data_IF_971167871567
#
_entry.id   IF_971167871567
#
_cell.length_a   1.000
_cell.length_b   1.000
_cell.length_c   1.000
_cell.angle_alpha   90.00
_cell.angle_beta   90.00
_cell.angle_gamma   90.00
#
_symmetry.space_group_name_H-M   'P 1'
#
loop_
_entity.id
_entity.type
_entity.pdbx_description
1 polymer ?
#
# COMPACT_ATOMS: atom_id res chain seq x y z
N UNK A 1 -14.09 11.31 -15.99
CA UNK A 1 -13.88 11.37 -14.24
C UNK A 1 -13.34 12.33 -13.52
N UNK A 2 -13.03 13.78 -14.07
CA UNK A 2 -12.20 14.48 -13.73
C UNK A 2 -12.14 14.81 -12.44
N UNK A 3 -13.33 14.66 -12.00
CA UNK A 3 -13.81 14.79 -10.66
C UNK A 3 -13.57 14.01 -9.75
N UNK A 4 -13.19 13.52 -9.46
CA UNK A 4 -12.16 12.03 -8.94
C UNK A 4 -11.05 12.18 -8.92
N UNK A 5 -10.45 12.54 -10.12
CA UNK A 5 -9.21 12.47 -10.38
C UNK A 5 -8.88 14.04 -9.43
N UNK A 6 -9.29 14.85 -9.51
CA UNK A 6 -9.35 16.38 -8.76
C UNK A 6 -9.27 15.88 -6.93
N UNK A 7 -10.64 15.13 -6.38
CA UNK A 7 -10.58 14.57 -5.32
C UNK A 7 -9.22 13.88 -5.15
N UNK A 8 -8.90 13.45 -5.29
CA UNK A 8 -7.59 12.66 -5.32
C UNK A 8 -6.53 13.72 -5.07
N UNK A 9 -6.56 14.30 -6.39
CA UNK A 9 -5.00 15.26 -6.02
C UNK A 9 -5.18 16.53 -4.98
N UNK A 10 -6.29 16.50 -4.80
CA UNK A 10 -6.42 18.04 -3.09
C UNK A 10 -6.28 17.22 -2.29
N UNK A 11 -6.56 15.63 -1.71
CA UNK A 11 -6.38 15.50 -0.57
C UNK A 11 -5.38 14.28 -0.58
N UNK A 12 -4.01 14.50 -0.54
CA UNK A 12 -3.20 13.41 -0.60
C UNK A 12 -3.20 12.94 0.49
N UNK A 13 -3.40 13.70 2.10
CA UNK A 13 -3.23 12.98 3.37
C UNK A 13 -4.50 12.26 3.34
N UNK A 14 -5.74 12.03 2.87
CA UNK A 14 -6.93 11.32 3.26
C UNK A 14 -6.48 10.00 2.03
N UNK A 15 -5.90 10.46 0.89
CA UNK A 15 -5.70 9.16 0.48
C UNK A 15 -4.40 8.12 1.11
N UNK A 16 -3.64 8.80 1.81
CA UNK A 16 -2.91 8.35 2.47
C UNK A 16 -3.01 7.12 4.38
N UNK A 17 -4.40 8.13 4.29
CA UNK A 17 -5.02 7.45 4.96
C UNK A 17 -6.06 6.37 4.78
N UNK A 18 -6.45 6.48 3.81
CA UNK A 18 -7.43 5.09 3.56
C UNK A 18 -6.55 4.46 3.13
N UNK A 19 -5.33 4.23 2.41
CA UNK A 19 -4.65 3.57 2.23
C UNK A 19 -4.67 2.10 3.46
N UNK A 20 -4.04 3.36 4.17
CA UNK A 20 -3.20 2.12 5.95
C UNK A 20 -4.63 1.87 6.47
N UNK A 21 -5.94 2.51 6.01
CA UNK A 21 -7.16 1.70 6.54
C UNK A 21 -7.49 0.44 5.73
N UNK A 22 -7.62 0.31 4.86
CA UNK A 22 -7.62 -0.36 3.77
C UNK A 22 -6.14 -1.94 3.98
N UNK A 23 -5.24 -1.46 4.03
CA UNK A 23 -4.45 -1.79 4.48
C UNK A 23 -4.84 -2.97 5.54
N UNK A 24 -4.86 -2.24 6.50
CA UNK A 24 -4.97 -3.09 7.65
C UNK A 24 -6.30 -4.22 7.92
N UNK A 25 -6.98 -3.95 6.76
CA UNK A 25 -7.94 -4.78 6.85
C UNK A 25 -8.20 -6.03 5.84
N UNK A 26 -7.07 -5.81 4.57
CA UNK A 26 -7.09 -6.31 3.82
C UNK A 26 -6.18 -7.58 4.00
N UNK A 27 -5.30 -7.84 5.26
CA UNK A 27 -3.80 -8.25 5.30
C UNK A 27 -4.52 -8.77 6.42
N UNK A 28 -3.62 -10.14 6.84
CA UNK A 28 -3.90 -10.64 7.79
C UNK A 28 -2.91 -9.60 9.58
N UNK A 29 -3.82 -9.68 10.69
CA UNK A 29 -3.12 -8.84 11.73
C UNK A 29 -1.91 -9.34 11.92
N UNK A 30 -1.68 -10.72 11.47
CA UNK A 30 0.27 -11.19 12.21
C UNK A 30 1.20 -10.25 10.70
N UNK A 31 0.84 -10.01 9.61
CA UNK A 31 0.93 -9.43 8.37
C UNK A 31 1.36 -7.84 9.00
N UNK A 32 0.08 -7.46 9.60
CA UNK A 32 0.03 -5.48 9.26
C UNK A 32 0.56 -5.26 10.66
N UNK A 33 1.13 -6.41 11.43
CA UNK A 33 1.23 -6.16 13.13
C UNK A 33 3.25 -5.53 12.70
N UNK A 34 4.03 -5.72 11.45
CA UNK A 34 4.64 -6.43 11.25
C UNK A 34 5.57 -5.50 9.42
N UNK A 35 4.38 -5.15 9.10
CA UNK A 35 4.30 -4.04 7.63
C UNK A 35 3.38 -3.03 7.82
N UNK A 36 3.67 -1.86 7.48
CA UNK A 36 2.82 -0.88 7.36
C UNK A 36 2.89 0.31 6.47
N UNK A 37 2.34 0.49 5.85
CA UNK A 37 2.85 1.92 4.40
C UNK A 37 2.84 2.91 5.29
N UNK A 38 4.12 3.64 4.64
CA UNK A 38 4.77 4.75 5.34
C UNK A 38 4.59 6.49 4.54
N UNK A 39 4.37 5.55 3.21
CA UNK A 39 3.70 7.08 1.94
C UNK A 39 3.75 6.43 1.06
N UNK A 40 3.18 7.39 0.16
CA UNK A 40 2.74 7.14 -1.07
C UNK A 40 3.69 8.62 -2.26
N UNK A 41 4.29 7.82 -2.99
CA UNK A 41 4.75 8.64 -4.01
C UNK A 41 4.59 8.60 -5.58
N UNK A 42 4.42 9.12 -6.50
CA UNK A 42 4.41 8.79 -7.76
C UNK A 42 4.01 7.40 -8.06
N UNK A 43 2.56 7.12 -7.74
CA UNK A 43 1.82 6.34 -7.76
C UNK A 43 2.79 4.97 -7.31
N UNK A 44 3.67 5.02 -6.60
CA UNK A 44 4.37 3.91 -5.71
C UNK A 44 4.35 3.92 -4.68
N UNK A 45 3.35 3.22 -3.43
CA UNK A 45 3.62 2.65 -2.42
C UNK A 45 4.52 2.51 -1.35
N UNK A 46 5.02 3.10 -0.80
CA UNK A 46 5.88 2.74 0.34
C UNK A 46 5.73 1.96 1.42
N UNK A 47 6.30 0.60 2.10
CA UNK A 47 5.68 -0.24 3.27
C UNK A 47 6.93 -0.30 3.58
N UNK A 48 6.91 -0.59 5.04
CA UNK A 48 8.23 -0.47 5.46
C UNK A 48 8.04 -1.92 6.57
N UNK A 49 8.99 -2.66 6.71
CA UNK A 49 8.80 -4.04 7.34
C UNK A 49 10.10 -4.24 8.67
N UNK A 50 9.42 -4.23 9.74
CA UNK A 50 10.22 -4.41 11.10
C UNK A 50 11.18 -5.36 11.02
N UNK A 51 11.27 -6.86 10.15
CA UNK A 51 11.60 -7.77 10.08
C UNK A 51 12.24 -7.85 8.60
N UNK A 52 13.44 -8.39 8.57
CA UNK A 52 13.49 -9.21 7.23
C UNK A 52 13.44 -10.59 6.94
N UNK A 53 13.25 -11.22 8.17
CA UNK A 53 12.16 -12.86 7.84
C UNK A 53 11.13 -12.31 6.99
N UNK A 54 10.06 -10.99 7.80
CA UNK A 54 9.21 -10.94 6.86
C UNK A 54 8.89 -10.32 5.49
N UNK A 55 10.30 -9.28 5.51
CA UNK A 55 10.32 -8.91 4.18
C UNK A 55 10.29 -9.74 3.33
N UNK A 56 11.05 -10.55 3.37
CA UNK A 56 11.52 -12.17 2.67
C UNK A 56 10.48 -12.63 2.16
N UNK A 57 9.24 -13.17 2.89
CA UNK A 57 7.90 -13.97 3.08
C UNK A 57 7.05 -12.84 2.19
N UNK A 58 7.09 -11.45 2.40
CA UNK A 58 6.49 -11.12 1.94
C UNK A 58 6.29 -10.79 0.12
N UNK A 59 7.33 -10.60 -0.04
CA UNK A 59 8.64 -9.69 -1.30
C UNK A 59 7.93 -11.43 -2.04
N UNK A 60 8.08 -12.49 -1.57
CA UNK A 60 8.54 -14.06 -2.43
C UNK A 60 7.20 -14.27 -2.31
N UNK A 61 6.23 -14.24 -1.79
CA UNK A 61 4.80 -15.22 -2.19
C UNK A 61 3.67 -14.12 -1.71
N UNK A 62 3.85 -12.86 -1.56
CA UNK A 62 2.58 -12.23 -1.21
C UNK A 62 2.32 -10.69 -2.03
N UNK A 63 3.82 -10.31 -2.63
CA UNK A 63 3.90 -9.04 -2.99
C UNK A 63 2.83 -8.58 -4.34
N UNK A 64 2.52 -9.63 -4.79
CA UNK A 64 1.84 -9.53 -5.78
C UNK A 64 -0.05 -9.70 -6.02
N UNK A 65 -0.02 -10.66 -4.91
CA UNK A 65 -1.34 -10.21 -4.33
C UNK A 65 -2.24 -9.11 -2.96
N UNK A 66 -1.18 -8.58 -2.60
CA UNK A 66 -1.30 -7.35 -1.93
C UNK A 66 -1.33 -6.46 -3.03
N UNK A 67 0.07 -6.14 -3.79
CA UNK A 67 -0.63 -4.76 -4.75
C UNK A 67 -1.85 -5.10 -5.96
N UNK A 68 -2.51 -6.24 -6.43
CA UNK A 68 -3.48 -6.65 -7.29
C UNK A 68 -4.81 -6.32 -5.88
N UNK A 69 -4.82 -6.52 -5.05
CA UNK A 69 -5.43 -5.78 -4.45
C UNK A 69 -6.13 -4.70 -3.58
N UNK A 70 -4.76 -3.72 -3.58
CA UNK A 70 -4.60 -2.07 -3.34
C UNK A 70 -5.20 -1.64 -4.40
N UNK A 71 -5.14 -2.52 -5.66
CA UNK A 71 -5.20 -1.69 -7.44
C UNK A 71 -6.29 -2.03 -7.56
N UNK A 72 -7.31 -3.18 -7.09
CA UNK A 72 -8.38 -3.16 -7.20
C UNK A 72 -9.45 -2.11 -6.04
N UNK A 73 -8.46 -2.02 -4.96
CA UNK A 73 -9.25 -1.29 -4.14
C UNK A 73 -8.84 0.71 -4.50
N UNK A 74 -7.86 0.89 -4.95
CA UNK A 74 -7.48 2.09 -5.42
C UNK A 74 -7.39 2.92 -6.94
N UNK A 75 -7.17 1.75 -7.67
CA UNK A 75 -6.79 2.05 -9.09
C UNK A 75 -5.58 1.82 -9.37
N UNK A 76 -4.81 1.40 -10.58
CA UNK A 76 -3.85 1.79 -11.04
C UNK A 76 -3.00 3.01 -11.07
N UNK A 77 -4.27 3.77 -11.09
CA UNK A 77 -3.42 5.22 -11.35
C UNK A 77 -2.85 5.91 -10.04
N UNK A 78 -3.45 5.67 -8.95
CA UNK A 78 -2.79 5.87 -7.91
C UNK A 78 -2.09 4.79 -6.81
N UNK A 79 -2.30 3.88 -7.17
CA UNK A 79 -1.35 2.47 -7.05
C UNK A 79 -0.63 1.64 -7.82
N UNK A 80 0.90 2.35 -8.88
CA UNK A 80 1.08 1.23 -9.79
C UNK A 80 2.16 0.23 -9.62
N UNK A 81 2.92 0.51 -8.33
CA UNK A 81 3.51 -0.71 -7.97
C UNK A 81 4.00 -0.61 -6.28
N UNK A 82 4.56 -1.16 -5.92
CA UNK A 82 4.88 -1.27 -4.29
C UNK A 82 6.11 -1.76 -4.13
N UNK A 83 7.14 -0.64 -2.93
CA UNK A 83 8.02 -1.05 -2.69
C UNK A 83 7.91 -1.74 -1.35
N UNK A 84 9.14 -2.56 -0.83
CA UNK A 84 8.70 -2.98 0.41
C UNK A 84 10.27 -2.71 0.89
N UNK A 85 10.36 -2.33 2.14
CA UNK A 85 12.26 -2.41 3.05
C UNK A 85 12.01 -2.38 4.27
N UNK A 86 12.98 -2.67 4.65
CA UNK A 86 12.92 -3.06 6.54
C UNK A 86 13.64 -1.66 6.57
N UNK A 87 12.93 -1.15 8.14
CA UNK A 87 13.05 0.25 8.72
C UNK A 87 12.62 0.21 10.24
#
# INVERSE_FOLDING_TARGET
MPKVLTHLRMDRRRAEAEIVRVWNNLLDPAMTAHAQPTGLHKATLFVTVDSSVWLDEIVRYRRKEILDRLQHSFGRDLIARISFRVG
#
